data_IF_289285487125
#
_entry.id   IF_289285487125
#
_cell.length_a   1.000
_cell.length_b   1.000
_cell.length_c   1.000
_cell.angle_alpha   90.00
_cell.angle_beta   90.00
_cell.angle_gamma   90.00
#
_symmetry.space_group_name_H-M   'P 1'
#
loop_
_entity.id
_entity.type
_entity.pdbx_description
1 polymer ?
#
# COMPACT_ATOMS: atom_id res chain seq x y z
N UNK A 1 -23.64 0.79 35.85
CA UNK A 1 -22.54 -0.16 35.27
C UNK A 1 -22.03 1.35 34.50
N UNK A 2 -20.50 1.26 35.01
CA UNK A 2 -20.12 2.87 34.34
C UNK A 2 -18.92 2.20 32.85
N UNK A 3 -19.09 0.94 32.74
CA UNK A 3 -18.50 0.63 31.36
C UNK A 3 -19.11 1.32 30.18
N UNK A 4 -20.14 1.16 30.10
CA UNK A 4 -21.25 1.83 29.05
C UNK A 4 -20.82 3.08 28.82
N UNK A 5 -20.87 3.93 29.91
CA UNK A 5 -20.41 5.52 29.43
C UNK A 5 -18.96 6.10 28.71
N UNK A 6 -17.88 4.70 28.75
CA UNK A 6 -17.01 5.42 28.16
C UNK A 6 -16.68 4.93 26.94
N UNK A 7 -17.26 3.52 26.58
CA UNK A 7 -17.16 3.50 24.89
C UNK A 7 -17.90 4.17 24.41
N UNK A 8 -18.84 5.19 24.57
CA UNK A 8 -19.61 6.11 24.19
C UNK A 8 -18.88 7.57 24.06
N UNK A 9 -17.96 7.89 24.89
CA UNK A 9 -17.22 9.24 24.48
C UNK A 9 -16.09 8.89 23.97
N UNK A 10 -15.53 7.89 23.65
CA UNK A 10 -14.42 7.68 22.67
C UNK A 10 -14.94 7.62 20.67
N UNK A 11 -16.11 6.65 20.64
CA UNK A 11 -16.73 7.24 19.87
C UNK A 11 -17.44 8.84 19.29
N UNK A 12 -17.35 9.47 20.04
CA UNK A 12 -18.15 10.79 19.68
C UNK A 12 -16.59 11.52 19.58
N UNK A 13 -15.47 11.83 20.26
CA UNK A 13 -14.51 12.03 19.79
C UNK A 13 -13.60 11.63 18.32
N UNK A 14 -14.75 11.01 18.02
CA UNK A 14 -13.96 9.82 16.40
C UNK A 14 -14.34 10.76 15.20
N UNK A 15 -15.62 11.63 15.92
CA UNK A 15 -16.14 12.27 15.05
C UNK A 15 -16.36 14.01 14.85
N UNK A 16 -15.61 14.58 16.00
CA UNK A 16 -15.66 15.66 16.14
C UNK A 16 -14.25 16.00 15.44
N UNK A 17 -14.32 17.07 14.46
CA UNK A 17 -13.66 17.84 13.33
C UNK A 17 -13.04 19.24 14.23
N UNK A 18 -12.08 19.76 13.77
CA UNK A 18 -11.75 21.13 14.68
C UNK A 18 -12.68 22.76 14.55
N UNK A 19 -13.44 22.25 13.58
CA UNK A 19 -14.25 23.16 13.63
C UNK A 19 -16.00 23.89 14.94
N UNK A 20 -15.92 22.10 15.05
CA UNK A 20 -17.13 22.06 16.52
C UNK A 20 -15.99 22.83 17.55
N UNK A 21 -14.74 22.34 17.93
CA UNK A 21 -14.09 23.15 19.03
C UNK A 21 -14.46 24.66 19.65
N UNK A 22 -15.22 24.78 18.42
CA UNK A 22 -16.15 26.56 18.40
C UNK A 22 -17.11 26.25 19.85
N UNK A 23 -17.95 25.46 19.47
CA UNK A 23 -19.14 24.88 20.45
C UNK A 23 -18.55 24.79 22.09
N UNK A 24 -17.52 24.34 21.91
CA UNK A 24 -17.02 23.98 23.93
C UNK A 24 -16.16 24.96 23.83
N UNK A 25 -16.41 26.08 23.60
CA UNK A 25 -15.49 27.65 24.17
C UNK A 25 -15.62 28.03 25.37
N UNK A 26 -16.95 27.43 25.83
CA UNK A 26 -17.70 27.83 27.25
C UNK A 26 -16.62 26.38 28.51
N UNK A 27 -16.17 25.64 27.96
CA UNK A 27 -15.90 24.71 28.84
C UNK A 27 -14.13 25.02 28.72
N UNK A 28 -13.43 25.72 28.11
CA UNK A 28 -11.96 25.65 27.08
C UNK A 28 -11.19 25.68 28.67
N UNK A 29 -11.83 26.23 30.04
CA UNK A 29 -10.85 26.10 31.33
C UNK A 29 -10.47 24.64 31.82
N UNK A 30 -11.82 24.03 31.72
CA UNK A 30 -11.33 22.41 32.01
C UNK A 30 -10.34 21.90 31.56
N UNK A 31 -9.49 21.63 32.36
CA UNK A 31 -8.01 20.81 31.00
C UNK A 31 -8.43 19.30 30.59
N UNK A 32 -9.30 18.86 31.48
CA UNK A 32 -10.15 17.47 30.23
C UNK A 32 -10.05 18.09 28.93
N UNK A 33 -11.24 19.33 28.71
CA UNK A 33 -11.59 20.22 27.18
C UNK A 33 -10.24 20.28 26.87
N UNK A 34 -8.97 20.71 27.36
CA UNK A 34 -7.97 20.86 26.63
C UNK A 34 -7.58 19.60 26.16
N UNK A 35 -6.96 18.89 26.97
CA UNK A 35 -7.00 17.83 26.55
C UNK A 35 -7.74 17.21 24.73
N UNK A 36 -8.66 16.98 24.89
CA UNK A 36 -9.32 16.54 23.97
C UNK A 36 -9.04 17.53 22.94
N UNK A 37 -9.15 18.53 22.64
CA UNK A 37 -9.17 19.95 21.56
C UNK A 37 -7.93 19.69 20.88
N UNK A 38 -6.51 19.19 21.82
CA UNK A 38 -5.17 19.07 21.01
C UNK A 38 -4.99 17.70 20.79
N UNK A 39 -5.97 16.97 21.27
CA UNK A 39 -6.06 15.31 20.30
C UNK A 39 -6.20 15.42 19.31
N UNK A 40 -7.87 16.64 19.25
CA UNK A 40 -8.50 16.54 17.56
C UNK A 40 -7.79 17.34 16.77
N UNK A 41 -7.59 18.01 17.14
CA UNK A 41 -6.23 19.14 16.12
C UNK A 41 -4.84 18.33 15.89
N UNK A 42 -4.43 17.77 16.66
CA UNK A 42 -3.13 16.94 16.11
C UNK A 42 -3.58 15.97 15.32
N UNK A 43 -4.74 15.11 14.84
CA UNK A 43 -5.64 14.34 14.56
C UNK A 43 -5.76 15.07 13.14
N UNK A 44 -6.46 15.84 13.23
CA UNK A 44 -6.54 16.93 11.33
C UNK A 44 -5.48 16.47 10.86
N UNK A 45 -4.18 17.69 11.83
CA UNK A 45 -3.36 17.23 11.32
C UNK A 45 -2.05 16.41 10.71
N UNK A 46 -2.08 15.50 11.45
CA UNK A 46 -1.97 14.51 10.82
C UNK A 46 -2.77 14.07 9.72
N UNK A 47 -3.85 14.03 9.52
CA UNK A 47 -5.25 13.47 8.27
C UNK A 47 -4.41 14.30 7.22
N UNK A 48 -4.15 15.70 7.72
CA UNK A 48 -3.95 16.32 6.61
C UNK A 48 -2.21 16.11 5.67
N UNK A 49 -1.54 16.34 6.67
CA UNK A 49 -0.18 15.58 6.60
C UNK A 49 0.01 14.04 5.53
N UNK A 50 -0.77 13.17 5.91
CA UNK A 50 -0.84 11.86 5.39
C UNK A 50 -1.11 11.91 4.09
N UNK A 51 -2.73 12.67 3.99
CA UNK A 51 -3.16 12.75 2.50
C UNK A 51 -2.14 13.64 1.56
N UNK A 52 -1.36 15.23 2.13
CA UNK A 52 -0.58 15.55 1.55
C UNK A 52 1.04 14.36 0.71
N UNK A 53 1.29 13.85 1.42
CA UNK A 53 2.75 12.59 1.39
C UNK A 53 1.75 11.76 0.58
N UNK A 54 0.29 10.69 0.60
CA UNK A 54 -0.19 10.21 -0.26
C UNK A 54 -0.04 10.70 -2.06
N UNK A 55 -0.71 11.98 -1.78
CA UNK A 55 -0.83 12.41 -2.82
C UNK A 55 0.47 12.91 -3.80
N UNK A 56 1.60 13.33 -3.21
CA UNK A 56 3.02 13.76 -3.07
C UNK A 56 3.36 12.18 -4.14
N UNK A 57 3.37 10.98 -3.37
CA UNK A 57 3.47 9.92 -3.74
C UNK A 57 3.14 9.20 -4.89
N UNK A 58 1.68 9.25 -4.99
CA UNK A 58 0.76 9.38 -6.30
C UNK A 58 1.53 9.77 -7.40
N UNK A 59 1.91 11.35 -7.66
CA UNK A 59 2.56 11.85 -8.42
C UNK A 59 3.66 11.65 -8.77
N UNK A 60 4.67 10.91 -7.65
CA UNK A 60 6.18 10.28 -8.20
C UNK A 60 5.51 8.89 -8.81
N UNK A 61 4.58 8.10 -8.12
CA UNK A 61 3.94 6.68 -9.10
C UNK A 61 4.03 6.60 -10.33
N UNK A 62 2.99 8.13 -10.54
CA UNK A 62 2.70 8.29 -11.95
C UNK A 62 3.90 8.40 -12.72
N UNK A 63 4.62 9.18 -12.46
CA UNK A 63 6.19 9.73 -13.15
C UNK A 63 6.82 8.47 -13.14
N UNK A 64 7.43 7.18 -12.02
CA UNK A 64 7.80 6.37 -12.66
C UNK A 64 7.48 5.16 -13.47
N UNK A 65 6.20 5.40 -13.72
CA UNK A 65 5.33 4.80 -14.05
C UNK A 65 5.09 4.54 -15.92
N UNK A 66 5.75 5.87 -15.76
CA UNK A 66 5.90 6.34 -17.61
C UNK A 66 7.32 6.04 -17.86
N UNK A 67 7.99 6.24 -16.93
CA UNK A 67 9.74 6.15 -17.15
C UNK A 67 9.65 4.50 -17.44
N UNK A 68 8.75 3.57 -16.33
CA UNK A 68 8.81 2.15 -16.83
C UNK A 68 10.41 1.08 -16.55
N UNK A 69 10.70 1.74 -15.93
CA UNK A 69 12.72 1.07 -15.39
C UNK A 69 11.90 0.64 -13.87
N UNK A 70 11.42 1.35 -12.95
CA UNK A 70 11.20 1.32 -11.50
C UNK A 70 10.33 0.00 -11.83
N UNK A 71 8.65 -0.01 -12.08
CA UNK A 71 8.12 -0.60 -11.92
C UNK A 71 8.22 -1.96 -12.83
N UNK A 72 9.30 -1.91 -13.67
CA UNK A 72 9.55 -3.02 -14.53
C UNK A 72 9.52 -4.58 -13.65
N UNK A 73 8.61 -5.58 -14.27
CA UNK A 73 8.38 -6.77 -13.62
C UNK A 73 9.78 -7.42 -12.65
N UNK A 74 11.28 -7.06 -13.30
CA UNK A 74 12.48 -7.47 -13.05
C UNK A 74 12.78 -7.14 -11.64
N UNK A 75 12.36 -5.03 -11.80
CA UNK A 75 12.98 -4.64 -11.00
C UNK A 75 12.32 -4.78 -9.50
N UNK A 76 10.69 -5.13 -10.15
CA UNK A 76 9.28 -5.61 -8.51
C UNK A 76 10.06 -6.99 -8.08
N UNK A 77 10.56 -7.63 -8.82
CA UNK A 77 10.80 -9.51 -8.48
C UNK A 77 12.23 -9.03 -7.28
N UNK A 78 12.84 -8.40 -8.02
CA UNK A 78 14.77 -8.03 -7.00
C UNK A 78 14.18 -7.52 -5.97
N UNK A 79 13.08 -6.64 -5.23
CA UNK A 79 12.52 -5.47 -4.16
C UNK A 79 11.61 -6.52 -4.04
N UNK A 80 11.20 -7.30 -3.99
CA UNK A 80 10.25 -8.42 -3.22
C UNK A 80 9.72 -9.38 -3.78
N UNK A 81 10.55 -9.99 -3.64
CA UNK A 81 10.76 -11.64 -4.42
C UNK A 81 9.70 -12.61 -3.57
N UNK A 82 9.69 -12.27 -2.19
CA UNK A 82 8.59 -13.59 -2.04
C UNK A 82 6.70 -13.35 -2.38
N UNK A 83 6.73 -11.81 -2.55
CA UNK A 83 5.23 -11.26 -3.43
C UNK A 83 5.02 -11.76 -4.99
N UNK A 84 6.80 -11.31 -5.03
CA UNK A 84 6.80 -12.04 -6.50
C UNK A 84 6.68 -13.70 -6.99
N UNK A 85 7.01 -14.74 -5.46
CA UNK A 85 6.81 -15.83 -6.11
C UNK A 85 5.17 -16.39 -5.68
N UNK A 86 4.33 -15.74 -4.61
CA UNK A 86 3.16 -15.85 -4.00
C UNK A 86 2.28 -15.14 -5.42
N UNK A 87 2.53 -14.07 -6.46
CA UNK A 87 1.58 -14.08 -7.32
C UNK A 87 2.04 -14.54 -8.84
N UNK A 88 2.98 -14.90 -8.73
CA UNK A 88 3.17 -14.85 -10.47
C UNK A 88 4.75 -16.24 -10.37
N UNK A 89 5.61 -16.72 -9.80
CA UNK A 89 6.48 -16.92 -9.84
C UNK A 89 5.81 -18.28 -9.42
N UNK A 90 5.59 -19.24 -8.35
CA UNK A 90 4.53 -20.09 -8.52
C UNK A 90 3.65 -20.85 -9.77
N UNK A 91 3.07 -20.06 -10.43
CA UNK A 91 2.61 -20.22 -11.73
C UNK A 91 3.02 -19.87 -13.05
N UNK A 92 4.25 -19.90 -13.11
CA UNK A 92 5.35 -20.49 -13.88
C UNK A 92 5.74 -21.56 -14.56
N UNK A 93 4.98 -21.91 -15.90
CA UNK A 93 5.76 -23.27 -16.14
C UNK A 93 6.98 -23.45 -16.33
N UNK A 94 7.57 -24.74 -16.29
CA UNK A 94 9.28 -24.79 -17.00
C UNK A 94 9.67 -24.22 -18.34
N UNK A 95 8.86 -24.22 -19.27
CA UNK A 95 8.87 -23.36 -20.50
C UNK A 95 8.96 -22.59 -20.60
N UNK A 96 8.11 -21.26 -19.68
CA UNK A 96 8.40 -20.01 -19.41
C UNK A 96 9.70 -19.80 -18.66
N UNK A 97 10.28 -20.32 -17.87
CA UNK A 97 11.26 -20.40 -16.98
C UNK A 97 12.68 -20.83 -17.62
N UNK A 98 12.82 -21.23 -18.86
CA UNK A 98 13.60 -21.87 -19.72
C UNK A 98 14.49 -20.60 -19.64
N UNK A 99 15.64 -20.57 -19.36
CA UNK A 99 16.96 -20.07 -19.93
C UNK A 99 17.02 -19.52 -20.91
N UNK A 100 17.23 -20.47 -21.70
CA UNK A 100 16.63 -20.31 -23.53
C UNK A 100 15.89 -19.08 -23.68
N UNK A 101 14.53 -19.49 -22.80
CA UNK A 101 13.04 -18.40 -23.36
C UNK A 101 13.46 -17.00 -22.91
N UNK A 102 14.05 -16.95 -22.07
CA UNK A 102 14.50 -16.28 -21.11
C UNK A 102 15.71 -15.14 -21.92
N UNK A 103 16.53 -15.78 -22.41
CA UNK A 103 17.77 -15.30 -23.26
C UNK A 103 17.23 -15.19 -24.78
N UNK A 104 15.96 -15.23 -25.32
CA UNK A 104 15.70 -14.90 -26.44
C UNK A 104 14.40 -14.01 -26.28
N UNK A 105 13.45 -13.49 -25.28
CA UNK A 105 12.54 -13.02 -25.45
C UNK A 105 12.30 -11.79 -24.48
N UNK A 106 13.93 -11.85 -23.31
CA UNK A 106 14.01 -10.97 -22.63
C UNK A 106 15.31 -9.64 -22.87
N UNK A 107 16.20 -10.67 -24.38
CA UNK A 107 17.21 -10.15 -24.56
C UNK A 107 16.55 -9.32 -25.65
N UNK A 108 16.83 -7.82 -25.52
CA UNK A 108 16.42 -6.77 -26.69
C UNK A 108 17.43 -7.18 -27.83
N UNK A 109 16.69 -6.68 -29.17
CA UNK A 109 17.22 -7.17 -30.39
C UNK A 109 18.25 -5.57 -30.81
N UNK A 110 19.60 -6.35 -30.46
CA UNK A 110 20.32 -4.63 -30.45
C UNK A 110 21.58 -4.57 -29.25
N UNK A 111 21.13 -5.16 -27.81
CA UNK A 111 22.14 -5.30 -26.75
C UNK A 111 23.38 -6.81 -27.32
N UNK A 112 24.57 -6.83 -27.55
CA UNK A 112 25.20 -7.51 -28.22
C UNK A 112 25.01 -8.71 -26.57
N UNK A 113 24.99 -10.02 -26.62
CA UNK A 113 25.03 -11.25 -26.46
C UNK A 113 25.98 -10.77 -25.07
N UNK A 114 25.02 -10.95 -23.93
CA UNK A 114 25.58 -11.00 -22.06
C UNK A 114 26.52 -11.76 -22.28
N UNK A 115 28.04 -11.56 -22.42
CA UNK A 115 29.10 -12.39 -22.35
C UNK A 115 29.20 -13.36 -21.41
N UNK A 116 30.27 -13.80 -20.78
CA UNK A 116 29.74 -14.43 -19.43
C UNK A 116 30.14 -13.96 -18.45
N UNK A 117 30.47 -12.66 -18.42
CA UNK A 117 30.56 -11.62 -17.49
C UNK A 117 28.90 -11.06 -17.28
N UNK A 118 27.93 -11.03 -18.19
CA UNK A 118 26.53 -10.97 -17.92
C UNK A 118 25.67 -12.49 -17.25
N UNK A 119 26.30 -13.16 -17.79
CA UNK A 119 25.96 -14.66 -17.20
C UNK A 119 26.24 -15.12 -15.40
N UNK A 120 27.07 -14.20 -15.15
CA UNK A 120 28.05 -14.03 -13.84
C UNK A 120 27.25 -13.47 -12.90
N UNK A 121 27.23 -12.20 -13.48
CA UNK A 121 26.06 -11.16 -12.92
C UNK A 121 24.91 -11.69 -12.48
N UNK A 122 24.40 -11.81 -13.48
CA UNK A 122 22.81 -12.97 -13.11
C UNK A 122 22.49 -13.86 -12.32
N UNK A 123 23.64 -14.60 -12.51
CA UNK A 123 23.78 -16.14 -11.83
C UNK A 123 24.09 -15.49 -10.16
N UNK A 124 24.99 -14.24 -9.86
CA UNK A 124 25.12 -13.60 -8.24
C UNK A 124 23.59 -12.97 -7.94
N UNK A 125 22.72 -12.15 -9.08
CA UNK A 125 21.38 -11.56 -8.73
C UNK A 125 20.70 -12.41 -8.19
N UNK A 126 20.48 -13.74 -8.78
CA UNK A 126 19.40 -14.65 -8.89
C UNK A 126 19.82 -15.38 -7.04
N UNK A 127 21.88 -15.86 -7.13
CA UNK A 127 21.64 -15.94 -5.52
C UNK A 127 21.05 -15.51 -4.40
N UNK A 128 21.42 -14.05 -4.73
CA UNK A 128 20.45 -13.22 -3.51
C UNK A 128 19.20 -13.41 -3.64
N UNK A 129 18.41 -13.47 -4.57
CA UNK A 129 17.18 -13.42 -4.79
C UNK A 129 16.93 -14.33 -4.34
N UNK A 130 17.23 -15.51 -4.26
CA UNK A 130 16.78 -16.67 -3.66
C UNK A 130 17.01 -16.64 -2.55
N UNK A 131 18.19 -16.23 -2.03
CA UNK A 131 18.54 -16.42 -0.24
C UNK A 131 17.67 -15.32 0.25
N UNK A 132 17.31 -14.14 -0.30
CA UNK A 132 16.06 -13.19 0.13
C UNK A 132 14.39 -14.01 0.60
N UNK A 133 14.18 -14.53 -0.53
CA UNK A 133 12.94 -15.26 -0.84
C UNK A 133 12.99 -15.93 0.26
N UNK A 134 14.10 -17.28 0.41
CA UNK A 134 14.52 -18.08 1.61
C UNK A 134 14.14 -17.47 2.59
N UNK A 135 14.75 -16.70 3.22
CA UNK A 135 14.58 -16.16 4.74
C UNK A 135 13.65 -15.66 5.19
N UNK A 136 12.80 -15.05 3.60
CA UNK A 136 11.34 -14.27 4.06
C UNK A 136 10.01 -15.57 4.22
N UNK A 137 10.35 -17.16 3.57
CA UNK A 137 9.24 -17.78 3.61
C UNK A 137 9.81 -18.33 4.69
N UNK A 138 11.21 -18.75 5.92
CA UNK A 138 11.18 -19.20 6.71
C UNK A 138 10.67 -18.31 8.25
N UNK A 139 10.32 -16.89 7.94
CA UNK A 139 9.89 -16.06 8.66
C UNK A 139 8.49 -16.38 8.72
N UNK A 140 7.75 -16.47 7.47
CA UNK A 140 6.24 -16.69 7.42
C UNK A 140 6.06 -18.27 8.25
N UNK A 141 6.93 -19.43 7.59
CA UNK A 141 6.77 -20.35 8.16
C UNK A 141 6.70 -20.38 9.72
N UNK A 142 7.69 -20.18 10.07
CA UNK A 142 7.76 -19.79 11.78
C UNK A 142 6.70 -18.82 12.17
N UNK A 143 5.77 -17.89 11.76
CA UNK A 143 5.19 -17.22 12.05
C UNK A 143 3.32 -18.30 12.24
N UNK A 144 3.55 -18.49 11.34
CA UNK A 144 2.03 -19.63 11.23
C UNK A 144 2.53 -20.68 11.95
N UNK A 145 3.24 -21.31 12.22
CA UNK A 145 3.79 -22.46 13.32
C UNK A 145 3.41 -21.97 15.19
N UNK A 146 3.61 -20.84 14.95
CA UNK A 146 3.58 -19.79 16.74
C UNK A 146 1.70 -19.95 16.22
N UNK A 147 0.80 -19.85 15.58
CA UNK A 147 -0.44 -19.55 15.23
C UNK A 147 -1.64 -21.01 15.43
N UNK A 148 -0.70 -21.77 15.12
CA UNK A 148 -1.48 -23.22 14.73
C UNK A 148 -1.76 -23.65 16.34
N UNK A 149 -3.24 -23.49 16.55
CA UNK A 149 -3.72 -24.71 17.52
C UNK A 149 -4.69 -25.42 16.21
N UNK A 150 -3.60 -27.21 15.82
CA UNK A 150 -4.32 -27.85 15.34
C UNK A 150 -5.54 -28.01 14.52
N UNK A 151 -5.51 -27.40 13.32
CA UNK A 151 -6.05 -27.43 12.30
C UNK A 151 -5.64 -28.08 10.62
N UNK A 152 -5.75 -29.37 10.74
CA UNK A 152 -5.79 -30.39 9.94
C UNK A 152 -6.46 -29.53 8.40
N UNK A 153 -5.64 -28.90 7.64
CA UNK A 153 -5.87 -28.50 5.80
C UNK A 153 -4.90 -29.31 5.09
N UNK A 154 -4.73 -30.38 5.19
CA UNK A 154 -4.59 -31.06 4.01
C UNK A 154 -5.13 -30.87 2.42
N UNK A 155 -3.84 -30.65 1.61
CA UNK A 155 -4.46 -29.98 -0.05
C UNK A 155 -5.05 -28.77 -0.01
N UNK A 156 -4.20 -28.14 -0.88
CA UNK A 156 -4.29 -26.92 -1.62
C UNK A 156 -3.15 -26.86 -2.22
N UNK A 157 -2.46 -27.94 -3.74
CA UNK A 157 -1.80 -27.68 -4.19
C UNK A 157 -1.73 -28.21 -5.43
N UNK A 158 -2.87 -28.11 -6.30
CA UNK A 158 -3.24 -28.26 -7.58
C UNK A 158 -3.95 -27.97 -8.23
N UNK A 159 -3.80 -26.38 -8.33
CA UNK A 159 -4.49 -25.56 -8.92
C UNK A 159 -3.58 -24.63 -10.01
N UNK A 160 -3.74 -24.75 -11.42
CA UNK A 160 -3.23 -24.24 -12.92
C UNK A 160 -4.10 -23.22 -13.05
N UNK A 161 -3.87 -22.02 -12.85
CA UNK A 161 -4.39 -20.66 -13.03
C UNK A 161 -4.45 -20.68 -14.81
N UNK A 162 -5.67 -20.58 -15.09
CA UNK A 162 -5.75 -20.46 -16.89
C UNK A 162 -4.54 -18.97 -17.14
N UNK A 163 -4.70 -18.39 -18.23
CA UNK A 163 -3.81 -17.59 -19.15
C UNK A 163 -4.16 -16.32 -18.74
N UNK A 164 -5.78 -16.10 -18.79
CA UNK A 164 -6.33 -15.12 -17.80
C UNK A 164 -6.36 -14.95 -16.59
N UNK A 165 -6.50 -16.24 -15.70
CA UNK A 165 -6.17 -15.36 -14.51
C UNK A 165 -4.81 -15.80 -14.14
N UNK A 166 -3.80 -15.93 -14.58
CA UNK A 166 -2.39 -15.53 -14.83
C UNK A 166 -2.26 -13.85 -14.89
N UNK A 167 -3.24 -13.60 -15.73
CA UNK A 167 -2.91 -12.11 -15.99
C UNK A 167 -3.32 -11.09 -14.51
N UNK A 168 -4.63 -11.74 -14.38
CA UNK A 168 -4.78 -10.97 -13.34
C UNK A 168 -4.12 -10.89 -12.53
N UNK A 169 -3.73 -12.04 -11.75
CA UNK A 169 -2.58 -12.30 -10.58
C UNK A 169 -1.81 -11.10 -10.75
N UNK A 170 -0.74 -11.06 -12.36
CA UNK A 170 0.08 -10.36 -12.30
C UNK A 170 -0.11 -8.52 -12.30
N UNK A 171 -1.60 -8.38 -12.61
CA UNK A 171 -2.53 -7.45 -12.59
C UNK A 171 -2.27 -6.95 -10.64
N UNK A 172 -2.94 -8.09 -10.28
CA UNK A 172 -2.78 -7.73 -8.39
C UNK A 172 -1.15 -7.68 -7.99
N UNK A 173 -0.18 -8.62 -8.39
CA UNK A 173 1.01 -8.11 -8.22
C UNK A 173 1.51 -6.90 -8.18
N UNK A 174 1.29 -6.51 -9.37
CA UNK A 174 1.37 -4.36 -9.62
C UNK A 174 0.82 -3.86 -8.74
N UNK A 175 -0.53 -3.98 -8.64
CA UNK A 175 -1.84 -3.01 -7.86
C UNK A 175 -0.87 -3.86 -6.31
N UNK A 176 -0.46 -4.18 -5.65
CA UNK A 176 0.34 -4.22 -4.38
C UNK A 176 1.33 -3.64 -4.31
N UNK A 177 1.93 -3.79 -5.38
CA UNK A 177 3.52 -2.87 -5.56
C UNK A 177 3.14 -1.16 -5.50
N UNK A 178 2.29 -1.30 -6.30
CA UNK A 178 1.99 0.65 -6.04
C UNK A 178 1.51 0.70 -4.81
N UNK A 179 0.59 -0.22 -4.05
CA UNK A 179 0.38 0.35 -2.61
C UNK A 179 1.30 0.02 -1.70
N UNK A 180 2.16 -0.77 -1.53
CA UNK A 180 3.36 -0.48 -1.07
C UNK A 180 3.92 0.77 -1.18
N UNK A 181 4.21 1.00 -2.24
CA UNK A 181 5.53 2.11 -2.98
C UNK A 181 4.16 3.43 -1.92
N UNK A 182 3.04 4.21 -2.32
CA UNK A 182 2.09 4.86 -1.68
C UNK A 182 2.08 5.02 -0.19
N UNK A 183 2.09 3.79 0.50
CA UNK A 183 2.29 3.63 1.83
C UNK A 183 3.48 3.95 2.30
N UNK A 184 4.80 3.65 1.45
CA UNK A 184 5.90 3.95 2.49
C UNK A 184 6.93 2.99 2.86
N UNK A 185 6.36 1.56 2.18
CA UNK A 185 6.47 0.61 3.02
C UNK A 185 8.14 -0.26 2.01
N UNK A 186 8.37 -0.12 1.40
CA UNK A 186 9.33 0.48 -0.43
C UNK A 186 10.86 0.37 0.50
N UNK A 187 11.41 -0.42 1.24
CA UNK A 187 12.95 0.24 1.54
C UNK A 187 13.82 0.19 0.91
N UNK A 188 14.13 -0.21 -0.32
CA UNK A 188 14.69 0.29 -1.41
C UNK A 188 14.75 0.98 -2.06
N UNK A 189 13.69 2.04 -1.89
CA UNK A 189 12.95 3.35 -2.26
C UNK A 189 13.56 4.32 -1.42
N UNK A 190 14.44 5.61 -1.63
CA UNK A 190 14.60 6.77 -0.70
C UNK A 190 13.05 7.99 -1.01
N UNK A 191 12.13 7.55 -0.10
CA UNK A 191 10.67 8.00 0.23
C UNK A 191 10.99 10.01 0.32
N UNK A 192 12.64 10.27 1.00
CA UNK A 192 12.60 11.65 1.45
C UNK A 192 12.57 12.37 -0.21
N UNK A 193 13.40 12.14 -0.72
CA UNK A 193 13.27 12.98 -2.62
C UNK A 193 11.83 12.95 -3.23
N UNK A 194 11.29 12.47 -2.79
CA UNK A 194 9.35 12.33 -3.37
C UNK A 194 8.55 13.01 -1.96
N UNK A 195 9.00 13.06 -0.41
CA UNK A 195 7.68 13.81 0.43
C UNK A 195 8.28 14.73 0.71
N UNK A 196 9.69 15.31 0.35
CA UNK A 196 10.07 16.60 0.64
C UNK A 196 10.12 17.19 -0.81
N UNK A 197 9.64 16.81 -1.77
CA UNK A 197 9.71 17.75 -2.95
C UNK A 197 8.39 18.43 -3.85
N UNK A 198 8.91 19.60 -3.56
CA UNK A 198 7.56 20.67 -3.72
C UNK A 198 7.13 20.50 -5.25
N UNK A 199 7.85 20.05 -6.45
CA UNK A 199 7.59 19.54 -8.25
C UNK A 199 6.21 18.62 -7.85
N UNK A 200 6.32 17.58 -6.63
CA UNK A 200 4.97 16.69 -6.64
C UNK A 200 4.04 17.03 -6.05
N UNK A 201 3.83 18.24 -5.56
CA UNK A 201 2.97 18.84 -4.84
C UNK A 201 1.72 19.69 -5.90
N UNK A 202 1.31 18.54 -6.66
CA UNK A 202 0.07 18.20 -7.72
C UNK A 202 -1.40 18.86 -6.97
N UNK A 203 -1.64 20.62 -7.57
CA UNK A 203 -2.53 21.03 -6.93
C UNK A 203 -3.77 20.47 -7.68
N UNK A 204 -3.72 19.89 -8.75
CA UNK A 204 -5.41 19.17 -9.41
C UNK A 204 -5.17 17.84 -8.70
N UNK A 205 -4.31 17.10 -7.82
CA UNK A 205 -5.06 15.93 -7.00
C UNK A 205 -5.44 16.62 -5.71
N UNK A 206 -5.15 17.82 -5.17
CA UNK A 206 -5.65 18.45 -3.86
C UNK A 206 -6.86 19.03 -4.18
N UNK A 207 -6.81 19.45 -5.21
CA UNK A 207 -8.16 20.09 -5.72
C UNK A 207 -9.50 19.03 -5.93
N UNK A 208 -8.95 17.77 -6.69
CA UNK A 208 -9.92 16.85 -6.61
C UNK A 208 -10.45 16.15 -5.39
N UNK A 209 -9.33 15.59 -4.50
CA UNK A 209 -9.38 14.89 -3.18
C UNK A 209 -10.50 16.50 -2.26
N UNK A 210 -10.41 17.65 -2.36
CA UNK A 210 -10.91 18.71 -1.09
C UNK A 210 -12.67 18.62 -2.19
N UNK A 211 -12.47 18.29 -3.63
CA UNK A 211 -13.82 18.23 -4.04
C UNK A 211 -14.53 16.98 -4.04
N UNK A 212 -14.29 16.23 -3.85
CA UNK A 212 -14.45 14.50 -3.00
C UNK A 212 -14.60 14.65 -1.78
N UNK A 213 -14.16 15.08 -0.57
CA UNK A 213 -14.35 15.74 0.58
C UNK A 213 -15.63 16.41 0.66
N UNK A 214 -15.97 17.51 -0.12
CA UNK A 214 -17.23 18.31 -0.18
C UNK A 214 -18.29 17.34 -0.71
N UNK A 215 -18.15 16.93 -1.19
CA UNK A 215 -19.12 15.57 -1.78
C UNK A 215 -19.53 14.58 -0.97
N UNK A 216 -18.70 14.06 0.37
CA UNK A 216 -18.56 12.99 0.71
C UNK A 216 -19.18 13.64 2.50
N UNK A 217 -19.06 14.93 2.90
CA UNK A 217 -19.64 15.85 4.48
C UNK A 217 -20.50 16.56 3.59
N UNK A 218 -20.99 16.53 2.06
CA UNK A 218 -22.58 16.92 2.46
C UNK A 218 -23.72 15.68 2.60
N UNK A 219 -22.98 14.34 1.60
CA UNK A 219 -23.99 13.33 1.92
C UNK A 219 -24.30 13.01 3.40
N UNK A 220 -23.29 13.34 4.19
CA UNK A 220 -23.88 13.02 5.67
C UNK A 220 -24.44 14.15 6.48
N UNK A 221 -25.06 15.47 5.87
CA UNK A 221 -25.20 16.53 6.39
C UNK A 221 -26.88 16.18 5.98
N UNK A 222 -26.97 15.67 4.57
CA UNK A 222 -28.40 15.14 4.16
C UNK A 222 -28.79 14.06 5.08
N UNK A 223 -28.17 12.90 5.26
CA UNK A 223 -28.37 11.51 6.36
C UNK A 223 -28.95 12.17 7.76
N UNK A 224 -28.44 13.10 8.13
CA UNK A 224 -28.39 13.71 9.43
C UNK A 224 -30.04 14.72 9.31
N UNK A 225 -30.10 15.26 8.58
CA UNK A 225 -31.36 16.17 8.30
C UNK A 225 -31.93 15.32 8.12
N UNK A 226 -32.27 14.06 7.32
CA UNK A 226 -33.52 13.15 7.03
C UNK A 226 -33.78 12.23 8.57
N UNK A 227 -32.52 12.12 9.14
CA UNK A 227 -32.87 11.12 10.65
C UNK A 227 -33.38 12.19 11.35
N UNK A 228 -33.23 13.54 11.48
CA UNK A 228 -34.21 14.81 12.62
C UNK A 228 -35.64 14.76 12.09
N UNK A 229 -35.53 15.00 10.95
CA UNK A 229 -36.70 14.81 10.35
C UNK A 229 -38.06 13.59 10.79
N UNK A 230 -37.65 12.35 10.67
CA UNK A 230 -38.09 11.09 10.99
C UNK A 230 -38.15 11.05 12.38
N UNK A 231 -37.71 11.86 13.46
CA UNK A 231 -37.71 11.87 15.07
C UNK A 231 -38.34 12.90 15.52
N UNK A 232 -38.92 13.69 15.07
CA UNK A 232 -39.95 14.45 15.06
C UNK A 232 -41.51 14.82 14.78
#
# INVERSE_FOLDING_TARGET
SPLCAHRSSLGFIACLKPQHLSAFAHVSSDPRAQHYSKVIQRRAAGRTDRTRVRNQRYAALRALQKDGQYFSEEQMRMREPLLYEQYIGQYLTDEEVSPVYLVFYMGEPGQGTGGLANLLLNSYQERLIQNRLQEEQEKEDGALEEEEEDDDYDQQKEWEPTPEEKALLREEFISQMHQRFLDGKDKDFNYRSVDENPDYDNLDIVNRDAEDKYFDDDDDEEEEEEEENMTE
#
